data_IF_532766192465
#
_entry.id   IF_532766192465
#
_cell.length_a   1.000
_cell.length_b   1.000
_cell.length_c   1.000
_cell.angle_alpha   90.00
_cell.angle_beta   90.00
_cell.angle_gamma   90.00
#
_symmetry.space_group_name_H-M   'P 1'
#
loop_
_entity.id
_entity.type
_entity.pdbx_description
1 polymer ?
#
# COMPACT_ATOMS: atom_id res chain seq x y z
N UNK A 1 -11.70 15.64 14.54
CA UNK A 1 -11.76 14.70 13.48
C UNK A 1 -12.43 13.64 14.18
N UNK A 2 -13.29 12.50 13.97
CA UNK A 2 -14.05 11.65 14.37
C UNK A 2 -13.10 10.50 14.32
N UNK A 3 -12.40 9.40 14.94
CA UNK A 3 -11.27 8.03 14.72
C UNK A 3 -12.04 7.49 13.54
N UNK A 4 -11.46 7.56 12.95
CA UNK A 4 -11.32 6.57 11.66
C UNK A 4 -11.15 5.01 12.41
N UNK A 5 -11.91 4.03 11.87
CA UNK A 5 -11.72 2.42 12.79
C UNK A 5 -10.74 1.96 11.63
N UNK A 6 -10.15 2.61 10.27
CA UNK A 6 -8.65 1.88 9.43
C UNK A 6 -7.52 2.27 10.51
N UNK A 7 -6.73 1.27 10.61
CA UNK A 7 -5.06 1.45 11.14
C UNK A 7 -4.40 1.12 10.41
N UNK A 8 -2.99 1.96 10.75
CA UNK A 8 -1.83 1.63 9.99
C UNK A 8 -0.46 1.30 10.51
N UNK A 9 0.06 -0.03 10.18
CA UNK A 9 1.73 -0.26 10.73
C UNK A 9 2.58 0.47 9.71
N UNK A 10 3.17 1.31 9.97
CA UNK A 10 4.34 1.47 9.54
C UNK A 10 5.76 1.05 10.19
N UNK A 11 6.06 0.45 8.83
CA UNK A 11 7.30 -0.35 9.14
C UNK A 11 8.77 0.68 8.52
N UNK A 12 9.46 1.19 9.28
CA UNK A 12 10.66 1.33 8.56
C UNK A 12 12.30 0.73 8.64
N UNK A 13 12.42 0.49 7.69
CA UNK A 13 13.45 -0.94 7.23
C UNK A 13 14.97 -0.15 8.02
N UNK A 14 15.58 -0.98 7.97
CA UNK A 14 17.29 -0.60 8.00
C UNK A 14 17.91 0.44 6.91
N UNK A 15 18.26 1.23 7.42
CA UNK A 15 18.70 1.86 5.68
C UNK A 15 19.96 2.02 5.43
N UNK A 16 20.39 1.13 6.16
CA UNK A 16 22.14 1.15 5.66
C UNK A 16 23.10 2.15 5.55
N UNK A 17 22.66 3.70 5.17
CA UNK A 17 23.60 4.84 5.22
C UNK A 17 22.54 6.05 5.59
N UNK A 18 23.13 7.12 6.33
CA UNK A 18 23.02 8.24 6.47
C UNK A 18 21.75 9.15 4.99
N UNK A 19 21.75 8.69 4.08
CA UNK A 19 21.01 8.87 2.52
C UNK A 19 19.41 8.46 2.64
N UNK A 20 20.05 7.10 2.84
CA UNK A 20 18.39 6.44 2.86
C UNK A 20 17.66 6.83 4.17
N UNK A 21 17.89 6.85 5.15
CA UNK A 21 17.18 7.15 6.74
C UNK A 21 17.08 8.23 6.20
N UNK A 22 17.54 9.44 6.08
CA UNK A 22 16.82 11.00 5.56
C UNK A 22 15.50 10.42 4.91
N UNK A 23 15.83 9.48 3.51
CA UNK A 23 14.53 9.14 2.88
C UNK A 23 14.04 8.27 3.15
N UNK A 24 14.09 7.58 3.99
CA UNK A 24 12.47 6.72 4.54
C UNK A 24 12.02 7.77 5.57
N UNK A 25 12.80 8.06 6.03
CA UNK A 25 11.81 9.45 7.72
C UNK A 25 11.03 10.22 7.02
N UNK A 26 11.90 10.71 5.51
CA UNK A 26 10.94 11.94 4.74
C UNK A 26 9.47 11.32 4.53
N UNK A 27 9.66 9.99 3.75
CA UNK A 27 8.65 8.82 3.24
C UNK A 27 7.54 8.26 4.47
N UNK A 28 8.23 8.39 5.37
CA UNK A 28 7.04 7.60 6.51
C UNK A 28 6.54 9.48 7.06
N UNK A 29 6.99 10.32 7.75
CA UNK A 29 6.47 11.45 7.91
C UNK A 29 5.12 11.70 7.13
N UNK A 30 5.22 11.73 5.97
CA UNK A 30 4.28 11.72 5.01
C UNK A 30 2.74 10.85 4.79
N UNK A 31 3.03 9.59 5.64
CA UNK A 31 2.47 8.53 5.45
C UNK A 31 1.88 8.96 7.23
N UNK A 32 2.16 9.10 7.91
CA UNK A 32 1.92 9.56 9.50
C UNK A 32 1.07 10.86 9.28
N UNK A 33 1.37 12.18 8.60
CA UNK A 33 0.45 12.92 8.57
C UNK A 33 -0.48 12.65 8.31
N UNK A 34 -0.74 11.98 7.11
CA UNK A 34 -1.68 11.64 6.05
C UNK A 34 -2.60 10.50 7.20
N UNK A 35 -2.17 9.83 7.75
CA UNK A 35 -2.87 9.22 8.57
C UNK A 35 -3.91 10.03 9.65
N UNK A 36 -2.36 11.21 10.36
CA UNK A 36 -3.26 12.26 11.03
C UNK A 36 -4.25 12.97 10.71
N UNK A 37 -4.38 13.45 9.69
CA UNK A 37 -5.17 14.15 8.65
C UNK A 37 -6.91 12.62 8.98
N UNK A 38 -6.54 12.13 8.90
CA UNK A 38 -7.00 10.74 8.06
C UNK A 38 -7.82 10.58 9.87
N UNK A 39 -8.04 10.70 11.09
CA UNK A 39 -7.75 10.16 12.00
C UNK A 39 -7.50 8.11 11.95
N UNK A 40 -6.95 8.20 11.55
CA UNK A 40 -6.08 6.80 11.15
C UNK A 40 -5.26 6.63 12.76
N UNK A 41 -5.38 5.23 13.44
CA UNK A 41 -4.91 4.90 14.18
C UNK A 41 -3.44 4.47 13.54
N UNK A 42 -2.28 5.17 13.94
CA UNK A 42 -0.64 4.74 13.16
C UNK A 42 0.07 3.69 14.25
N UNK A 43 0.58 3.24 14.17
CA UNK A 43 1.51 2.61 14.85
C UNK A 43 2.81 2.50 13.96
N UNK A 44 4.10 2.90 14.37
CA UNK A 44 5.55 3.00 13.74
C UNK A 44 6.54 1.73 14.10
N UNK A 45 7.16 1.35 13.59
CA UNK A 45 7.96 0.30 13.74
C UNK A 45 9.63 0.61 13.49
N UNK A 46 10.73 0.61 13.75
CA UNK A 46 11.92 1.43 13.43
C UNK A 46 12.14 2.59 13.13
N UNK A 47 11.20 3.53 13.81
CA UNK A 47 11.42 5.12 13.75
C UNK A 47 12.70 5.54 14.13
N UNK A 48 13.04 4.64 15.50
CA UNK A 48 14.19 5.48 16.68
C UNK A 48 15.51 5.00 15.87
N UNK A 49 15.54 4.22 15.38
CA UNK A 49 17.00 3.61 15.28
C UNK A 49 18.29 4.53 14.19
N UNK A 50 19.52 4.50 14.94
CA UNK A 50 20.43 5.61 14.57
C UNK A 50 21.13 4.75 13.25
N UNK A 51 21.67 5.19 12.21
CA UNK A 51 22.62 4.57 11.45
C UNK A 51 24.04 4.40 11.98
N UNK A 52 24.38 2.79 11.76
CA UNK A 52 25.68 2.61 12.70
C UNK A 52 26.77 3.24 12.45
N UNK A 53 27.70 3.79 12.95
CA UNK A 53 28.83 4.58 12.71
C UNK A 53 29.45 3.80 12.14
N UNK A 54 29.89 3.95 11.10
CA UNK A 54 31.58 2.83 10.62
C UNK A 54 32.39 2.12 11.43
N UNK A 55 32.77 1.67 11.97
CA UNK A 55 33.66 1.08 13.22
C UNK A 55 34.81 1.93 12.59
N UNK A 56 35.11 3.05 13.72
CA UNK A 56 36.31 3.35 13.73
C UNK A 56 36.85 2.39 13.82
N UNK A 57 38.55 2.24 13.56
CA UNK A 57 39.32 1.35 13.95
C UNK A 57 40.04 1.91 14.95
N UNK A 58 39.96 1.94 16.42
CA UNK A 58 41.35 1.96 17.28
C UNK A 58 41.98 1.66 17.22
N UNK A 59 43.61 2.34 16.88
CA UNK A 59 44.62 1.78 17.06
C UNK A 59 44.64 2.11 18.36
N UNK A 60 44.96 0.73 19.60
CA UNK A 60 45.23 0.19 20.54
C UNK A 60 44.69 1.29 21.76
N UNK A 61 44.07 0.59 22.96
CA UNK A 61 43.81 0.34 24.20
C UNK A 61 42.69 -0.66 24.22
N UNK A 62 43.08 -1.31 24.96
CA UNK A 62 42.30 -2.18 26.15
C UNK A 62 41.78 -1.40 27.34
N UNK A 63 40.41 -1.51 27.58
CA UNK A 63 39.84 -1.36 29.11
C UNK A 63 38.72 -2.61 29.00
N UNK A 64 38.52 -3.15 30.33
CA UNK A 64 37.20 -4.05 29.78
C UNK A 64 36.06 -3.09 30.37
N UNK A 65 35.13 -2.83 29.12
CA UNK A 65 33.72 -2.13 29.34
C UNK A 65 33.07 -3.45 30.00
N UNK A 66 32.33 -2.80 31.51
CA UNK A 66 31.47 -3.42 32.08
C UNK A 66 29.83 -3.50 31.44
N UNK A 67 29.55 -4.68 30.57
CA UNK A 67 28.59 -5.10 30.06
C UNK A 67 27.78 -4.57 31.45
N UNK A 68 26.93 -3.81 30.85
CA UNK A 68 25.62 -3.88 32.14
C UNK A 68 24.17 -4.74 31.24
N UNK A 69 24.13 -5.60 31.00
CA UNK A 69 23.12 -6.82 30.68
C UNK A 69 21.74 -5.52 30.84
N UNK A 70 21.71 -4.55 29.65
CA UNK A 70 20.33 -4.56 29.13
C UNK A 70 19.88 -5.78 28.76
N UNK A 71 18.36 -5.48 29.06
CA UNK A 71 17.46 -6.38 28.90
C UNK A 71 17.42 -6.14 27.27
N UNK A 72 17.21 -7.99 26.41
CA UNK A 72 17.24 -7.49 25.60
C UNK A 72 15.99 -6.75 24.57
N UNK A 73 16.88 -5.79 23.97
CA UNK A 73 15.33 -4.51 23.37
C UNK A 73 14.60 -5.92 22.45
N UNK A 74 13.25 -5.46 22.22
CA UNK A 74 12.83 -6.61 21.52
C UNK A 74 12.96 -6.24 20.06
N UNK A 75 13.12 -6.71 18.91
CA UNK A 75 13.42 -6.36 17.64
C UNK A 75 12.41 -5.84 17.24
N UNK A 76 12.46 -5.25 15.80
CA UNK A 76 11.18 -5.01 14.78
C UNK A 76 10.35 -6.05 14.25
N UNK A 77 10.80 -7.24 13.93
CA UNK A 77 10.18 -8.08 13.31
C UNK A 77 9.33 -8.72 14.96
N UNK A 78 9.68 -9.07 15.95
CA UNK A 78 8.69 -8.85 17.00
C UNK A 78 7.54 -7.66 17.42
N UNK A 79 7.94 -6.51 17.30
CA UNK A 79 7.17 -5.49 17.51
C UNK A 79 5.79 -6.25 16.28
N UNK A 80 6.83 -6.02 15.02
CA UNK A 80 5.44 -6.49 13.86
C UNK A 80 4.43 -7.32 14.31
N UNK A 81 5.14 -8.41 14.66
CA UNK A 81 4.45 -9.90 15.31
C UNK A 81 2.90 -9.41 15.71
N UNK A 82 3.50 -8.77 17.11
CA UNK A 82 2.82 -8.28 18.37
C UNK A 82 2.04 -7.64 17.58
N UNK A 83 1.97 -6.05 17.32
CA UNK A 83 1.16 -5.19 16.71
C UNK A 83 -0.36 -5.99 15.44
N UNK A 84 0.53 -6.91 14.54
CA UNK A 84 -0.54 -7.92 13.87
C UNK A 84 -1.59 -8.92 14.78
N UNK A 85 -0.69 -9.13 15.74
CA UNK A 85 -1.88 -10.48 16.29
C UNK A 85 -2.20 -9.74 17.39
N UNK A 86 -2.08 -8.31 18.02
CA UNK A 86 -3.15 -7.33 19.04
C UNK A 86 -4.02 -7.33 17.83
N UNK A 87 -4.05 -6.89 16.40
CA UNK A 87 -5.05 -6.55 15.79
C UNK A 87 -6.12 -7.53 15.48
N UNK A 88 -5.64 -9.37 15.66
CA UNK A 88 -6.08 -10.16 14.90
C UNK A 88 -7.18 -10.85 16.22
N UNK A 89 -7.32 -9.83 17.44
CA UNK A 89 -8.68 -10.22 18.69
C UNK A 89 -9.87 -9.79 18.14
N UNK A 90 -9.92 -8.82 16.75
CA UNK A 90 -11.31 -8.08 16.59
C UNK A 90 -11.16 -8.03 15.33
N UNK A 91 -12.41 -8.08 14.49
CA UNK A 91 -12.91 -8.16 13.68
C UNK A 91 -13.08 -6.61 13.20
N UNK A 92 -13.05 -6.41 12.14
CA UNK A 92 -13.62 -5.05 11.36
C UNK A 92 -13.77 -4.95 9.88
N UNK A 93 -15.06 -4.58 9.40
CA UNK A 93 -14.86 -4.05 7.84
C UNK A 93 -13.89 -3.01 7.32
N UNK A 94 -13.35 -1.88 8.18
CA UNK A 94 -12.04 -1.55 7.83
C UNK A 94 -10.76 -1.47 7.42
N UNK A 95 -10.62 -1.15 6.80
CA UNK A 95 -8.99 -1.99 6.09
C UNK A 95 -7.92 -1.51 7.05
N UNK A 96 -6.83 -2.19 7.26
CA UNK A 96 -5.48 -2.52 7.97
C UNK A 96 -4.69 -2.13 7.13
N UNK A 97 -3.66 -0.80 7.01
CA UNK A 97 -2.90 -0.86 6.11
C UNK A 97 -1.68 -1.11 6.50
N UNK A 98 -0.68 -1.87 6.16
CA UNK A 98 1.22 -2.38 6.49
C UNK A 98 1.33 -1.74 5.41
N UNK A 99 2.28 -0.61 5.45
CA UNK A 99 3.48 -0.10 4.79
C UNK A 99 4.70 -0.30 5.21
N UNK A 100 5.48 -0.84 4.22
CA UNK A 100 7.49 -0.97 4.42
C UNK A 100 7.89 0.11 3.57
N UNK A 101 8.85 0.55 4.12
CA UNK A 101 9.34 1.60 3.49
C UNK A 101 11.13 0.97 4.01
N UNK A 102 11.80 0.88 2.85
CA UNK A 102 13.48 0.31 3.32
C UNK A 102 13.42 -0.39 2.36
N UNK A 103 14.58 -1.25 2.26
CA UNK A 103 15.22 -2.77 1.65
C UNK A 103 14.85 -3.25 1.45
N UNK A 104 14.55 -4.64 0.55
CA UNK A 104 14.36 -5.77 0.51
C UNK A 104 15.58 -6.79 -0.07
N UNK A 105 16.14 -8.00 0.05
CA UNK A 105 16.68 -8.55 -0.41
C UNK A 105 15.41 -10.29 -0.95
N UNK A 106 16.54 -10.73 -1.93
CA UNK A 106 16.24 -11.95 -2.97
C UNK A 106 17.43 -12.94 -2.83
N UNK A 107 17.54 -14.46 -2.80
CA UNK A 107 18.23 -14.88 -2.49
C UNK A 107 18.16 -16.21 -3.35
N UNK A 108 17.38 -15.88 -4.14
CA UNK A 108 16.72 -16.28 -5.63
C UNK A 108 15.33 -17.55 -5.22
N UNK A 109 14.76 -17.66 -4.15
CA UNK A 109 13.62 -18.60 -3.32
C UNK A 109 12.63 -17.68 -2.33
N UNK A 110 13.51 -17.14 -1.66
CA UNK A 110 13.12 -16.34 -0.66
C UNK A 110 13.20 -14.96 -0.66
N UNK A 111 12.22 -13.82 -0.40
CA UNK A 111 12.48 -12.53 -0.47
C UNK A 111 11.58 -11.93 1.06
N UNK A 112 13.10 -10.84 1.63
CA UNK A 112 13.41 -10.77 3.22
C UNK A 112 13.07 -9.12 2.76
N UNK A 113 12.49 -8.69 4.07
CA UNK A 113 11.86 -6.93 4.25
C UNK A 113 13.24 -6.85 5.68
N UNK A 114 14.36 -6.10 5.31
CA UNK A 114 15.43 -5.65 5.55
C UNK A 114 15.07 -4.56 6.61
N UNK A 115 14.99 -5.47 7.97
CA UNK A 115 14.78 -4.44 9.28
C UNK A 115 15.69 -4.69 10.55
N UNK A 116 15.86 -3.50 11.50
CA UNK A 116 16.96 -3.47 12.35
C UNK A 116 16.54 -4.93 13.20
N UNK A 117 17.85 -5.95 13.36
CA UNK A 117 17.88 -6.74 13.82
C UNK A 117 17.34 -8.10 12.63
N UNK A 118 16.73 -9.05 13.01
CA UNK A 118 16.33 -10.23 12.40
C UNK A 118 15.25 -9.89 11.13
N UNK A 119 15.58 -10.19 9.81
CA UNK A 119 14.80 -9.74 8.79
C UNK A 119 13.57 -10.38 8.68
N UNK A 120 12.10 -9.96 8.48
CA UNK A 120 11.35 -10.54 8.21
C UNK A 120 10.93 -10.93 6.44
N UNK A 121 10.80 -12.74 6.58
CA UNK A 121 10.59 -13.58 5.10
C UNK A 121 9.07 -12.82 4.90
N UNK A 122 8.54 -12.97 2.99
CA UNK A 122 7.48 -12.96 3.05
C UNK A 122 5.94 -13.88 3.37
N UNK A 123 6.79 -15.31 3.95
CA UNK A 123 6.42 -16.07 4.34
C UNK A 123 5.92 -16.09 5.69
N UNK A 124 7.02 -15.74 6.23
CA UNK A 124 6.65 -15.40 7.98
C UNK A 124 5.20 -14.01 8.38
N UNK A 125 5.72 -13.10 7.38
CA UNK A 125 4.47 -12.16 7.37
C UNK A 125 3.46 -12.31 6.74
N UNK A 126 3.03 -13.14 5.49
CA UNK A 126 2.09 -13.92 5.55
C UNK A 126 1.47 -14.73 6.86
N UNK A 127 1.89 -16.22 7.25
CA UNK A 127 1.80 -16.49 8.38
C UNK A 127 0.94 -15.78 9.58
N UNK A 128 1.84 -14.25 9.68
CA UNK A 128 1.54 -13.82 10.92
C UNK A 128 -0.25 -12.70 10.56
N UNK A 129 -0.26 -12.81 9.26
CA UNK A 129 -1.59 -11.53 8.63
C UNK A 129 -2.28 -12.69 8.57
N UNK A 130 -2.49 -14.21 8.42
CA UNK A 130 -3.77 -15.12 7.99
C UNK A 130 -4.59 -14.92 9.36
N UNK A 131 -4.07 -14.09 10.52
CA UNK A 131 -5.11 -14.50 11.48
C UNK A 131 -5.83 -13.11 11.43
N UNK A 132 -5.74 -12.57 10.56
CA UNK A 132 -6.40 -10.86 10.44
C UNK A 132 -7.52 -11.53 9.80
N UNK A 133 -8.96 -10.76 10.77
CA UNK A 133 -10.47 -11.32 10.39
C UNK A 133 -10.83 -9.52 9.47
N UNK A 134 -9.84 -9.00 8.58
CA UNK A 134 -10.20 -7.57 8.36
C UNK A 134 -9.87 -7.09 7.01
N UNK A 135 -10.25 -6.76 6.29
CA UNK A 135 -9.32 -6.11 4.48
C UNK A 135 -8.00 -6.09 4.97
N UNK A 136 -6.78 -5.97 4.21
CA UNK A 136 -5.41 -5.36 4.65
C UNK A 136 -5.08 -5.10 3.23
N UNK A 137 -4.46 -3.69 3.19
CA UNK A 137 -3.73 -3.25 2.49
C UNK A 137 -2.21 -3.83 2.59
N UNK A 138 -1.20 -4.08 1.99
CA UNK A 138 0.15 -4.15 1.94
C UNK A 138 1.17 -3.33 1.05
N UNK A 139 1.92 -2.56 0.81
CA UNK A 139 2.38 -1.88 0.55
C UNK A 139 3.95 -1.68 0.60
N UNK A 140 4.76 -2.82 -0.22
CA UNK A 140 5.74 -3.16 -0.25
C UNK A 140 7.02 -1.96 -1.00
N UNK A 141 7.41 -1.01 -0.56
CA UNK A 141 8.08 0.40 -0.87
C UNK A 141 9.63 -0.34 -1.18
N UNK A 142 10.21 -1.56 -1.55
CA UNK A 142 11.63 -2.19 -1.55
C UNK A 142 11.93 -2.42 -2.74
N UNK A 143 13.10 -2.48 -2.93
CA UNK A 143 13.52 -3.44 -3.93
C UNK A 143 13.05 -5.03 -3.78
N UNK A 144 13.18 -6.08 -4.64
CA UNK A 144 13.37 -7.70 -4.55
C UNK A 144 11.70 -7.54 -3.71
N UNK A 145 10.37 -6.87 -4.04
CA UNK A 145 9.33 -6.86 -3.21
C UNK A 145 8.03 -7.76 -3.94
N UNK A 146 8.72 -7.77 -5.47
CA UNK A 146 7.46 -8.87 -6.36
C UNK A 146 6.97 -9.91 -5.61
N UNK A 147 8.18 -10.89 -5.09
CA UNK A 147 7.97 -12.55 -4.43
C UNK A 147 6.24 -12.28 -3.09
N UNK A 148 6.83 -10.66 -2.28
CA UNK A 148 5.66 -10.51 -1.39
C UNK A 148 4.58 -10.93 -1.93
N UNK A 149 3.83 -10.26 -3.87
CA UNK A 149 2.38 -10.96 -4.04
C UNK A 149 2.15 -12.65 -4.05
N UNK A 150 2.90 -13.20 -4.22
CA UNK A 150 2.59 -14.60 -4.20
C UNK A 150 2.01 -15.91 -2.63
N UNK A 151 2.60 -14.44 -1.84
CA UNK A 151 2.78 -14.90 -0.50
C UNK A 151 1.47 -14.22 0.18
N UNK A 152 1.00 -12.97 0.00
CA UNK A 152 0.15 -12.07 0.82
C UNK A 152 -1.15 -12.26 0.29
N UNK A 153 -1.29 -12.82 -1.40
CA UNK A 153 -2.28 -12.43 -2.20
C UNK A 153 -3.36 -13.44 -1.41
N UNK A 154 -4.44 -12.95 -1.55
CA UNK A 154 -5.66 -13.57 -1.39
C UNK A 154 -7.00 -13.03 -0.66
N UNK A 155 -8.46 -13.26 -0.24
CA UNK A 155 -9.48 -12.36 -0.56
C UNK A 155 -8.97 -11.64 0.37
N UNK A 156 -9.27 -10.46 0.13
CA UNK A 156 -9.94 -9.19 0.94
C UNK A 156 -8.19 -8.76 1.22
N UNK A 157 -7.53 -9.25 0.47
CA UNK A 157 -6.05 -8.74 0.47
C UNK A 157 -6.23 -7.43 -1.04
N UNK A 158 -4.97 -6.46 -0.77
CA UNK A 158 -4.91 -6.01 -2.00
C UNK A 158 -2.68 -5.50 -1.48
N UNK A 159 -2.17 -6.38 -2.16
CA UNK A 159 -0.42 -5.86 -2.13
C UNK A 159 -0.57 -5.15 -3.58
N UNK A 160 0.45 -4.54 -2.97
CA UNK A 160 1.34 -3.60 -3.55
C UNK A 160 2.45 -3.68 -3.43
N UNK A 161 3.57 -3.95 -5.13
CA UNK A 161 5.00 -3.90 -4.75
C UNK A 161 5.97 -2.74 -5.66
N UNK A 162 7.03 -2.48 -5.32
CA UNK A 162 7.58 -1.42 -6.11
C UNK A 162 8.05 -2.53 -7.14
N UNK A 163 8.96 -3.36 -7.34
CA UNK A 163 9.09 -4.37 -8.45
C UNK A 163 8.17 -5.20 -9.15
N UNK A 164 8.87 -6.08 -9.80
CA UNK A 164 8.00 -6.96 -10.64
C UNK A 164 8.45 -7.97 -10.35
N UNK A 165 9.73 -8.45 -10.17
CA UNK A 165 10.65 -9.85 -9.66
C UNK A 165 11.37 -9.61 -8.24
N UNK A 166 11.97 -11.12 -7.97
CA UNK A 166 12.83 -10.22 -7.16
C UNK A 166 14.31 -9.56 -7.50
N UNK A 167 14.91 -10.22 -8.77
CA UNK A 167 15.58 -9.74 -9.33
C UNK A 167 16.18 -7.84 -9.29
N UNK A 168 14.66 -7.62 -9.17
CA UNK A 168 14.77 -5.69 -9.13
C UNK A 168 15.56 -5.72 -7.75
N UNK A 169 16.89 -5.46 -7.38
CA UNK A 169 17.88 -5.52 -6.75
C UNK A 169 18.55 -4.01 -6.20
N UNK A 170 18.02 -2.87 -7.63
CA UNK A 170 18.37 -1.81 -6.92
C UNK A 170 17.52 -0.76 -6.23
N UNK A 171 17.69 0.13 -5.84
CA UNK A 171 16.82 1.06 -5.06
C UNK A 171 16.03 1.09 -5.13
N UNK A 172 14.80 0.72 -4.65
CA UNK A 172 13.41 1.75 -5.41
C UNK A 172 13.12 2.89 -4.98
N UNK A 173 12.87 3.91 -5.91
CA UNK A 173 12.25 5.32 -5.10
C UNK A 173 10.35 5.44 -5.69
N UNK A 174 9.75 3.86 -5.91
CA UNK A 174 8.74 3.90 -5.67
C UNK A 174 7.93 4.89 -4.41
N UNK A 175 8.15 4.64 -3.24
CA UNK A 175 8.31 4.72 -2.03
C UNK A 175 7.98 6.50 -1.88
N UNK A 176 8.94 7.03 -2.45
CA UNK A 176 8.74 8.52 -2.53
C UNK A 176 7.79 9.04 -2.86
N UNK A 177 7.38 8.42 -4.50
CA UNK A 177 6.35 8.75 -5.05
C UNK A 177 4.84 8.36 -4.41
N UNK A 178 4.83 7.31 -3.76
CA UNK A 178 3.79 6.58 -3.44
C UNK A 178 3.47 7.38 -1.95
N UNK A 179 4.36 7.72 -1.23
CA UNK A 179 3.84 8.79 0.20
C UNK A 179 3.61 10.12 -0.32
N UNK A 180 3.98 10.83 -1.62
CA UNK A 180 3.33 11.74 -2.05
C UNK A 180 2.08 11.70 -2.61
N UNK A 181 1.61 10.44 -3.11
CA UNK A 181 0.51 10.23 -3.67
C UNK A 181 -0.82 10.18 -2.38
N UNK A 182 -0.24 9.35 -1.46
CA UNK A 182 -1.06 9.21 -0.12
C UNK A 182 -1.52 10.61 0.72
N UNK A 183 -0.29 11.05 0.52
CA UNK A 183 -0.01 12.74 1.24
C UNK A 183 -0.87 13.87 1.35
N UNK A 184 -1.03 13.75 -0.48
CA UNK A 184 -1.82 15.03 -1.42
C UNK A 184 -2.88 14.58 -2.25
N UNK A 185 -3.34 15.39 -3.27
CA UNK A 185 -4.00 15.36 -4.14
C UNK A 185 -3.40 15.49 -5.58
N UNK A 186 -2.44 15.00 -5.58
CA UNK A 186 -1.89 15.13 -6.71
C UNK A 186 -1.81 13.85 -7.66
N UNK A 187 -2.77 12.83 -6.71
CA UNK A 187 -2.73 11.50 -7.72
C UNK A 187 -3.75 11.34 -7.93
N UNK A 188 -5.09 11.94 -7.50
CA UNK A 188 -6.37 11.81 -7.53
C UNK A 188 -6.90 12.30 -9.16
N UNK A 189 -6.94 11.61 -9.96
CA UNK A 189 -7.42 11.16 -11.74
C UNK A 189 -8.23 11.29 -11.60
N UNK A 190 -9.45 10.57 -11.00
CA UNK A 190 -11.23 11.16 -11.29
C UNK A 190 -11.51 12.16 -10.63
N UNK A 191 -10.97 12.99 -9.81
CA UNK A 191 -11.03 14.49 -9.30
C UNK A 191 -12.61 14.64 -8.57
N UNK A 192 -12.37 13.48 -7.60
CA UNK A 192 -13.22 12.96 -6.80
C UNK A 192 -13.03 13.61 -5.34
N UNK A 193 -12.05 14.66 -4.95
CA UNK A 193 -11.42 15.11 -4.17
C UNK A 193 -11.06 14.04 -2.96
N UNK A 194 -10.61 12.56 -3.46
CA UNK A 194 -9.26 12.03 -2.78
C UNK A 194 -8.72 10.82 -3.25
N UNK A 195 -7.29 10.37 -2.95
CA UNK A 195 -7.01 9.76 -3.73
C UNK A 195 -7.50 8.20 -3.26
N UNK A 196 -7.44 6.69 -4.30
CA UNK A 196 -8.12 5.36 -3.97
C UNK A 196 -6.63 5.16 -4.31
N UNK A 197 -6.13 4.21 -3.76
CA UNK A 197 -4.75 2.94 -3.59
C UNK A 197 -4.09 2.87 -4.74
N UNK A 198 -5.28 2.19 -6.17
CA UNK A 198 -5.16 2.33 -7.36
C UNK A 198 -4.68 3.60 -7.76
N UNK A 199 -5.20 4.75 -7.57
CA UNK A 199 -4.81 6.18 -7.91
C UNK A 199 -3.20 5.83 -7.48
N UNK A 200 -3.00 6.22 -6.28
CA UNK A 200 -1.94 6.23 -5.83
C UNK A 200 -0.58 5.76 -6.54
N UNK A 201 -1.22 4.27 -6.75
CA UNK A 201 0.12 3.15 -7.21
C UNK A 201 0.32 3.44 -8.58
N UNK A 202 -0.86 4.06 -9.38
CA UNK A 202 -0.68 4.75 -11.04
C UNK A 202 0.03 5.62 -10.98
N UNK A 203 0.00 6.47 -9.97
CA UNK A 203 0.99 8.21 -9.79
C UNK A 203 2.19 7.48 -9.64
N UNK A 204 2.25 6.58 -8.59
CA UNK A 204 3.43 6.63 -8.28
C UNK A 204 4.70 5.30 -9.22
N UNK A 205 3.92 4.77 -10.10
CA UNK A 205 4.67 4.32 -11.07
C UNK A 205 4.56 4.71 -12.45
N UNK A 206 3.94 5.95 -12.49
CA UNK A 206 4.38 6.68 -13.94
C UNK A 206 5.24 7.43 -13.48
N UNK A 207 5.04 8.00 -12.01
CA UNK A 207 6.55 9.12 -11.60
C UNK A 207 7.76 8.34 -11.53
N UNK A 208 7.57 6.94 -11.03
CA UNK A 208 8.76 6.61 -11.01
C UNK A 208 9.41 5.92 -12.61
N UNK A 209 8.40 5.85 -13.19
CA UNK A 209 8.88 5.71 -14.98
C UNK A 209 9.84 6.70 -15.58
N UNK A 210 8.72 7.78 -15.37
CA UNK A 210 9.32 8.93 -15.92
C UNK A 210 10.65 9.42 -15.29
N UNK A 211 11.08 9.55 -14.16
CA UNK A 211 12.14 9.65 -13.41
C UNK A 211 13.57 8.93 -14.43
N UNK A 212 13.34 7.64 -14.55
CA UNK A 212 13.92 7.04 -15.38
C UNK A 212 14.26 7.37 -17.02
N UNK A 213 13.44 7.63 -17.71
CA UNK A 213 13.15 8.13 -18.93
C UNK A 213 13.91 9.67 -19.09
N UNK A 214 13.30 10.41 -17.88
CA UNK A 214 14.85 11.74 -17.85
C UNK A 214 15.42 11.65 -17.63
N UNK A 215 16.10 10.79 -16.90
CA UNK A 215 17.57 10.61 -16.43
C UNK A 215 18.49 10.00 -17.67
N UNK A 216 17.09 9.31 -19.22
CA UNK A 216 18.15 8.74 -19.29
C UNK A 216 18.42 7.37 -19.41
N UNK A 217 17.64 6.92 -18.48
CA UNK A 217 18.19 5.32 -17.81
C UNK A 217 16.98 4.20 -18.02
N UNK A 218 17.97 2.66 -17.96
CA UNK A 218 17.14 1.72 -18.16
C UNK A 218 15.94 1.49 -16.52
N UNK A 219 14.88 1.80 -16.75
CA UNK A 219 13.93 1.69 -15.31
C UNK A 219 14.48 0.32 -14.97
N UNK A 220 15.17 0.37 -13.18
CA UNK A 220 15.64 -0.90 -12.86
C UNK A 220 14.00 -1.22 -11.29
N UNK A 221 13.04 -0.51 -11.45
CA UNK A 221 11.71 -1.01 -10.61
C UNK A 221 10.43 -1.01 -11.76
N UNK A 222 9.50 -1.82 -11.33
CA UNK A 222 8.44 -1.87 -12.23
C UNK A 222 6.94 -2.24 -10.69
N UNK A 223 6.69 -1.59 -10.78
CA UNK A 223 5.79 -1.62 -9.44
C UNK A 223 4.41 -2.57 -10.01
N UNK A 224 3.90 -3.94 -9.05
CA UNK A 224 2.84 -4.14 -9.26
C UNK A 224 1.71 -3.95 -8.60
N UNK A 225 0.49 -3.91 -8.56
CA UNK A 225 -0.62 -4.31 -7.74
C UNK A 225 -1.10 -5.63 -8.22
N UNK A 226 -1.83 -6.17 -7.02
CA UNK A 226 -2.89 -7.60 -6.92
C UNK A 226 -3.83 -7.25 -5.80
N UNK A 227 -5.22 -7.30 -6.52
CA UNK A 227 -6.32 -7.01 -5.64
C UNK A 227 -7.37 -8.35 -5.89
N UNK A 228 -6.99 -8.85 -6.89
CA UNK A 228 -8.01 -9.94 -7.15
C UNK A 228 -8.17 -11.53 -6.39
N UNK A 229 -6.65 -11.32 -5.56
CA UNK A 229 -6.10 -12.78 -4.87
C UNK A 229 -5.51 -13.77 -5.74
N UNK A 230 -5.39 -13.44 -6.66
CA UNK A 230 -4.67 -14.69 -7.98
C UNK A 230 -3.60 -15.04 -7.96
N UNK A 231 -2.48 -13.91 -7.08
CA UNK A 231 -1.25 -13.84 -6.73
C UNK A 231 -0.75 -13.38 -8.24
N UNK A 232 -1.18 -12.99 -8.67
CA UNK A 232 -0.42 -12.26 -10.16
C UNK A 232 -0.44 -10.87 -10.20
N UNK A 233 0.26 -10.40 -9.53
CA UNK A 233 0.20 -8.51 -10.31
C UNK A 233 0.05 -7.95 -11.78
N UNK A 234 -0.27 -7.16 -11.66
CA UNK A 234 -0.57 -6.14 -12.63
C UNK A 234 0.27 -5.00 -12.77
N UNK A 235 1.15 -4.41 -14.08
CA UNK A 235 1.46 -3.34 -14.41
C UNK A 235 0.60 -2.29 -15.07
N UNK A 236 0.97 -1.29 -14.57
CA UNK A 236 0.29 0.54 -14.77
C UNK A 236 0.33 0.76 -16.28
N UNK A 237 1.00 -0.40 -17.04
CA UNK A 237 0.81 0.32 -18.28
C UNK A 237 -0.09 -0.51 -19.17
N UNK A 238 -1.00 -0.83 -18.45
CA UNK A 238 -2.44 -1.37 -18.43
C UNK A 238 -3.58 -0.82 -18.62
N UNK A 239 -3.29 0.61 -18.01
CA UNK A 239 -4.58 1.21 -17.46
C UNK A 239 -3.81 2.54 -18.57
N UNK A 240 -5.41 3.31 -18.29
CA UNK A 240 -4.90 4.86 -18.96
C UNK A 240 -6.40 5.77 -18.20
N UNK A 241 -5.51 6.26 -17.98
CA UNK A 241 -6.00 7.33 -16.89
C UNK A 241 -6.17 6.28 -15.55
N UNK A 242 -7.15 6.18 -14.65
CA UNK A 242 -7.49 5.42 -13.67
C UNK A 242 -8.26 3.97 -14.17
N UNK A 243 -8.57 3.87 -15.54
CA UNK A 243 -9.30 2.93 -16.35
C UNK A 243 -8.32 2.22 -16.86
N UNK A 244 -8.83 0.84 -17.19
CA UNK A 244 -8.34 -0.29 -17.85
C UNK A 244 -8.27 0.03 -19.49
N UNK A 245 -7.17 -0.44 -20.16
CA UNK A 245 -7.05 0.48 -21.21
C UNK A 245 -8.04 -0.90 -22.37
N UNK A 246 -9.02 -0.52 -23.35
CA UNK A 246 -9.42 -1.00 -24.41
C UNK A 246 -9.07 -1.93 -24.67
N UNK A 247 -7.96 -1.60 -25.70
CA UNK A 247 -7.36 -3.11 -26.05
C UNK A 247 -6.45 -4.03 -25.01
N UNK A 248 -6.97 -4.12 -23.34
CA UNK A 248 -6.42 -5.00 -22.81
C UNK A 248 -6.98 -6.37 -22.77
N UNK A 249 -6.62 -7.31 -22.40
CA UNK A 249 -6.51 -8.64 -22.71
C UNK A 249 -7.48 -8.70 -21.40
N UNK A 250 -8.56 -9.89 -21.44
CA UNK A 250 -9.40 -10.09 -20.19
C UNK A 250 -9.35 -9.27 -19.30
N UNK A 251 -9.98 -7.52 -19.51
CA UNK A 251 -10.17 -6.97 -18.95
C UNK A 251 -10.47 -7.00 -17.44
N UNK A 252 -11.33 -8.30 -17.29
CA UNK A 252 -11.92 -8.85 -16.35
C UNK A 252 -10.97 -9.89 -14.83
N UNK A 253 -9.85 -9.83 -15.75
CA UNK A 253 -8.91 -10.40 -14.72
C UNK A 253 -7.91 -9.51 -14.15
N UNK A 254 -8.25 -8.14 -14.83
CA UNK A 254 -6.99 -7.27 -14.49
C UNK A 254 -7.49 -6.36 -13.08
N UNK A 255 -6.35 -6.41 -12.26
CA UNK A 255 -6.48 -6.11 -10.63
C UNK A 255 -6.66 -4.78 -11.07
N UNK A 256 -7.03 -3.95 -9.46
CA UNK A 256 -7.20 -2.27 -9.50
C UNK A 256 -8.46 -2.23 -9.37
N UNK A 257 -9.26 -3.01 -9.24
CA UNK A 257 -11.14 -2.70 -9.24
C UNK A 257 -11.20 -2.32 -7.49
N UNK A 258 -10.95 -3.70 -6.64
CA UNK A 258 -11.08 -3.34 -5.30
C UNK A 258 -10.36 -1.99 -4.61
N UNK A 259 -9.07 -1.90 -4.86
CA UNK A 259 -7.80 -0.73 -4.72
C UNK A 259 -8.43 0.51 -5.55
N UNK A 260 -9.23 0.71 -6.51
CA UNK A 260 -9.96 1.97 -6.95
C UNK A 260 -11.19 2.27 -5.55
N UNK A 261 -11.22 1.82 -4.65
CA UNK A 261 -12.40 2.10 -3.95
C UNK A 261 -12.25 2.20 -2.42
N UNK A 262 -10.76 2.25 -2.39
CA UNK A 262 -10.03 2.37 -1.23
C UNK A 262 -8.89 3.18 -0.94
N UNK A 263 -9.45 3.81 0.35
CA UNK A 263 -8.70 5.12 0.13
C UNK A 263 -8.41 5.73 1.80
N UNK A 264 -7.05 5.72 1.64
CA UNK A 264 -6.32 5.86 3.08
C UNK A 264 -7.07 7.83 3.78
N UNK A 265 -6.94 8.59 2.99
CA UNK A 265 -7.16 10.01 3.10
C UNK A 265 -9.18 9.80 2.64
N UNK A 266 -9.86 9.90 3.52
CA UNK A 266 -11.30 9.71 3.16
C UNK A 266 -11.60 11.26 2.49
N UNK A 267 -12.34 11.72 1.66
CA UNK A 267 -13.08 13.17 1.44
C UNK A 267 -13.93 13.52 2.51
N UNK A 268 -14.40 14.58 2.88
CA UNK A 268 -15.32 14.97 3.88
C UNK A 268 -16.76 14.69 3.58
N UNK A 269 -17.20 13.80 2.32
CA UNK A 269 -18.17 13.37 2.10
C UNK A 269 -17.89 12.04 2.09
N UNK A 270 -17.41 11.41 2.05
CA UNK A 270 -16.82 9.71 2.12
C UNK A 270 -16.73 9.38 3.83
N UNK A 271 -16.67 10.43 4.57
CA UNK A 271 -16.62 10.42 6.13
C UNK A 271 -18.00 10.41 6.58
N UNK A 272 -18.66 10.69 6.19
CA UNK A 272 -19.86 10.97 6.22
C UNK A 272 -20.77 9.48 6.68
N UNK A 273 -20.37 8.59 5.40
CA UNK A 273 -20.79 7.80 5.68
C UNK A 273 -20.50 6.59 6.45
N UNK A 274 -21.35 5.58 6.53
CA UNK A 274 -21.51 4.96 7.95
C UNK A 274 -20.77 3.35 6.91
N UNK A 275 -20.26 2.37 7.94
CA UNK A 275 -19.73 1.16 7.09
C UNK A 275 -20.40 0.53 6.13
N UNK A 276 -22.19 0.64 6.44
CA UNK A 276 -23.01 -0.23 5.81
C UNK A 276 -23.35 0.70 4.66
N UNK A 277 -22.96 2.31 4.80
CA UNK A 277 -23.43 2.89 3.67
C UNK A 277 -22.18 2.65 2.82
N UNK A 278 -21.17 2.94 2.79
CA UNK A 278 -19.82 2.44 2.06
C UNK A 278 -20.19 1.32 1.08
N UNK A 279 -20.18 -0.07 2.00
CA UNK A 279 -20.40 -1.53 1.70
C UNK A 279 -21.66 -1.76 0.37
N UNK A 280 -22.82 -0.75 0.72
CA UNK A 280 -23.53 -0.36 -0.57
C UNK A 280 -23.08 0.07 -1.60
N UNK A 281 -22.42 1.89 -1.63
CA UNK A 281 -22.00 2.22 -2.10
C UNK A 281 -21.16 1.43 -3.42
N UNK A 282 -20.00 0.36 -2.59
CA UNK A 282 -19.08 -0.15 -3.14
C UNK A 282 -19.57 -1.12 -4.12
N UNK A 283 -20.88 -1.53 -3.86
CA UNK A 283 -21.69 -2.95 -4.31
C UNK A 283 -22.23 -2.07 -6.05
N UNK A 284 -22.86 -0.83 -5.98
CA UNK A 284 -23.21 0.04 -7.23
C UNK A 284 -22.28 0.76 -7.63
N UNK A 285 -21.01 1.08 -7.10
CA UNK A 285 -19.90 1.37 -8.22
C UNK A 285 -18.82 0.05 -8.88
N UNK A 286 -19.31 -1.04 -8.64
CA UNK A 286 -18.79 -2.23 -8.97
C UNK A 286 -19.86 -2.56 -10.30
N UNK A 287 -20.95 -2.46 -9.84
CA UNK A 287 -22.38 -2.59 -11.23
C UNK A 287 -21.83 -1.49 -12.07
N UNK A 288 -21.67 -0.37 -11.66
CA UNK A 288 -21.34 1.06 -12.33
C UNK A 288 -20.12 0.59 -13.20
N UNK A 289 -19.06 -0.14 -12.64
CA UNK A 289 -18.27 -0.55 -13.55
C UNK A 289 -18.46 -1.85 -14.77
N UNK A 290 -18.94 -2.66 -13.97
CA UNK A 290 -19.62 -4.22 -15.18
C UNK A 290 -20.40 -3.12 -16.41
N UNK A 291 -21.16 -2.08 -16.27
CA UNK A 291 -22.11 -1.62 -16.98
C UNK A 291 -21.86 -1.06 -18.09
N UNK A 292 -20.47 -0.10 -17.32
CA UNK A 292 -19.59 0.68 -18.45
C UNK A 292 -18.81 -0.02 -19.25
N UNK A 293 -18.55 -1.40 -18.76
CA UNK A 293 -17.71 -2.70 -19.83
C UNK A 293 -19.06 -2.71 -20.97
N UNK A 294 -19.96 -3.28 -20.49
CA UNK A 294 -20.82 -3.38 -21.75
C UNK A 294 -21.77 -2.16 -22.52
N UNK A 295 -20.62 -1.24 -22.42
CA UNK A 295 -21.61 -0.21 -23.06
C UNK A 295 -21.94 -0.18 -24.77
N UNK A 296 -20.92 -0.88 -25.22
CA UNK A 296 -21.19 -1.33 -26.87
C UNK A 296 -21.83 -2.25 -27.11
N UNK A 297 -22.22 -3.20 -26.33
CA UNK A 297 -22.88 -4.90 -26.20
C UNK A 297 -24.22 -4.55 -25.98
N UNK A 298 -24.75 -3.54 -25.40
CA UNK A 298 -25.94 -2.96 -24.99
C UNK A 298 -26.55 -2.15 -25.74
N UNK A 299 -27.97 -2.45 -25.94
CA UNK A 299 -28.48 -1.16 -26.41
C UNK A 299 -28.89 -0.29 -26.14
N UNK A 300 -28.64 1.26 -26.27
CA UNK A 300 -28.11 2.30 -26.09
C UNK A 300 -29.71 3.19 -24.44
N UNK A 301 -31.08 2.17 -24.87
CA UNK A 301 -31.87 2.86 -24.15
C UNK A 301 -31.58 1.75 -22.74
N UNK A 302 -31.54 0.96 -22.89
CA UNK A 302 -31.13 -0.19 -22.10
C UNK A 302 -30.02 0.22 -21.21
N UNK A 303 -28.56 0.58 -21.48
CA UNK A 303 -27.67 1.02 -21.01
C UNK A 303 -28.03 2.67 -20.07
N UNK A 304 -28.96 3.52 -20.75
CA UNK A 304 -29.27 4.30 -20.13
C UNK A 304 -29.98 4.08 -19.01
N UNK A 305 -31.53 3.40 -19.39
CA UNK A 305 -31.81 3.13 -18.05
C UNK A 305 -31.15 2.71 -17.24
N UNK A 306 -30.32 1.45 -17.01
CA UNK A 306 -29.77 0.74 -15.66
C UNK A 306 -28.62 1.90 -15.11
N UNK A 307 -27.79 2.58 -15.87
CA UNK A 307 -27.73 3.79 -15.71
C UNK A 307 -28.28 4.50 -14.55
N UNK A 308 -29.24 4.70 -14.79
CA UNK A 308 -29.94 5.82 -14.33
C UNK A 308 -30.27 5.31 -13.29
N UNK A 309 -30.89 4.16 -12.97
CA UNK A 309 -30.77 3.63 -11.57
C UNK A 309 -30.04 3.28 -10.88
N UNK A 310 -28.59 3.05 -11.00
CA UNK A 310 -27.34 2.89 -10.30
C UNK A 310 -27.01 4.03 -9.62
N UNK A 311 -27.12 5.82 -10.85
CA UNK A 311 -26.78 6.45 -10.44
C UNK A 311 -27.57 7.49 -9.11
N UNK A 312 -29.04 6.94 -9.41
CA UNK A 312 -30.07 7.45 -7.98
C UNK A 312 -29.90 6.82 -6.82
N UNK A 313 -29.39 5.82 -6.76
CA UNK A 313 -29.26 4.53 -5.68
C UNK A 313 -27.60 5.18 -4.57
N UNK A 314 -26.77 5.44 -5.70
CA UNK A 314 -25.48 5.86 -5.28
C UNK A 314 -26.24 7.54 -4.75
N UNK A 315 -26.91 8.58 -5.56
CA UNK A 315 -27.42 9.46 -4.92
C UNK A 315 -27.75 9.78 -3.58
N UNK A 316 -29.47 8.80 -3.54
CA UNK A 316 -29.75 8.76 -2.03
C UNK A 316 -28.79 8.10 -0.69
N UNK A 317 -27.58 7.35 -1.21
CA UNK A 317 -26.64 7.02 -0.11
C UNK A 317 -25.93 8.42 0.06
N UNK A 318 -25.69 9.49 -0.83
CA UNK A 318 -25.09 10.53 -0.01
C UNK A 318 -25.53 11.56 0.40
N UNK A 319 -27.05 11.45 -0.22
CA UNK A 319 -28.02 12.24 0.58
C UNK A 319 -28.67 12.08 1.67
N UNK A 320 -28.71 10.60 2.12
CA UNK A 320 -28.75 10.20 3.51
C UNK A 320 -27.87 10.51 4.61
N UNK A 321 -26.66 10.37 3.63
CA UNK A 321 -25.15 11.06 5.09
C UNK A 321 -24.95 12.34 5.30
N UNK A 322 -25.48 13.14 4.07
CA UNK A 322 -25.43 14.66 4.40
C UNK A 322 -26.34 15.00 5.68
N UNK A 323 -27.60 14.06 5.72
CA UNK A 323 -28.77 14.65 7.11
C UNK A 323 -28.05 14.11 8.25
#
# INVERSE_FOLDING_TARGET
VPESSQQLILVIGAPGTEEYATKFKTWAERWEEAAQRAGITCTVIGKNHSVPSAPVKPAGASEPVSAQASEPEETDAAKLEQAIEGLSRSKSSEPLWIVFLGHGTFDGRTASWNLHGPDITAEQLASTCQKLQRPVATVVCSSCSAPFINTLSGPDRIVVTATKDGNQIQYSRFGDAMSIAISTLEADINRDGQTSLLEAWLFASRRTAEFYKTEGRLATEHSLIDDNGDGKGVRSELYVGDRIAENAENPELIDGRIAARWHFVRSDEERRLTAEQREKRDVLEAQLEKLREQKNSLPEQEYLKQLEIIAVQLAEIYEAAGK
#
